data_IF_730835649875
#
_entry.id   IF_730835649875
#
_cell.length_a   1.000
_cell.length_b   1.000
_cell.length_c   1.000
_cell.angle_alpha   90.00
_cell.angle_beta   90.00
_cell.angle_gamma   90.00
#
_symmetry.space_group_name_H-M   'P 1'
#
loop_
_entity.id
_entity.type
_entity.pdbx_description
1 polymer ?
#
# COMPACT_ATOMS: atom_id res chain seq x y z
N UNK A 1 -17.26 -2.34 0.52
CA UNK A 1 -16.99 -1.67 1.89
C UNK A 1 -15.59 -0.89 2.32
N UNK A 2 -16.49 -0.24 3.19
CA UNK A 2 -15.55 1.33 3.72
C UNK A 2 -15.71 1.32 5.10
N UNK A 3 -14.96 1.57 5.62
CA UNK A 3 -14.40 2.04 7.37
C UNK A 3 -14.39 3.53 6.81
N UNK A 4 -15.66 4.50 7.97
CA UNK A 4 -14.84 6.07 8.06
C UNK A 4 -14.93 6.15 9.74
N UNK A 5 -13.55 7.02 10.04
CA UNK A 5 -13.79 6.76 11.69
C UNK A 5 -13.80 8.11 11.56
N UNK A 6 -14.73 8.55 13.12
CA UNK A 6 -15.38 9.63 13.51
C UNK A 6 -14.43 10.33 13.87
N UNK A 7 -14.42 11.49 13.19
CA UNK A 7 -13.48 13.46 13.20
C UNK A 7 -13.18 13.43 15.15
N UNK A 8 -12.36 13.48 15.05
CA UNK A 8 -11.32 13.74 16.41
C UNK A 8 -11.27 12.47 17.52
N UNK A 9 -11.81 11.19 16.80
CA UNK A 9 -11.58 10.55 17.81
C UNK A 9 -10.30 9.79 17.95
N UNK A 10 -9.51 9.11 18.85
CA UNK A 10 -8.61 8.38 18.79
C UNK A 10 -8.14 7.52 17.69
N UNK A 11 -9.11 6.77 17.02
CA UNK A 11 -8.98 5.95 15.86
C UNK A 11 -8.51 6.78 15.05
N UNK A 12 -9.22 7.93 14.68
CA UNK A 12 -8.95 8.43 13.53
C UNK A 12 -7.81 9.09 13.42
N UNK A 13 -7.23 9.44 14.63
CA UNK A 13 -5.47 9.90 14.51
C UNK A 13 -4.36 9.09 14.45
N UNK A 14 -4.94 7.62 14.66
CA UNK A 14 -3.92 6.70 14.65
C UNK A 14 -3.79 6.34 13.24
N UNK A 15 -5.62 6.30 12.49
CA UNK A 15 -5.81 6.15 11.36
C UNK A 15 -4.88 7.28 10.52
N UNK A 16 -4.93 8.50 10.39
CA UNK A 16 -4.00 9.63 10.06
C UNK A 16 -2.59 9.32 9.87
N UNK A 17 -2.23 8.95 10.77
CA UNK A 17 -0.73 8.58 10.96
C UNK A 17 0.04 7.52 10.26
N UNK A 18 -1.30 6.65 10.44
CA UNK A 18 -0.63 5.46 9.18
C UNK A 18 -0.86 5.53 7.86
N UNK A 19 -1.90 6.60 7.67
CA UNK A 19 -1.59 6.94 6.29
C UNK A 19 -0.53 7.86 6.11
N UNK A 20 -0.29 8.94 6.45
CA UNK A 20 0.67 9.65 6.38
C UNK A 20 2.44 8.56 6.38
N UNK A 21 2.13 7.88 7.55
CA UNK A 21 3.29 6.75 7.25
C UNK A 21 3.75 5.59 5.73
N UNK A 22 2.08 5.46 5.20
CA UNK A 22 2.01 5.09 4.05
C UNK A 22 2.63 5.92 2.70
N UNK A 23 1.85 7.41 2.97
CA UNK A 23 2.15 8.21 1.75
C UNK A 23 4.02 8.41 1.91
N UNK A 24 4.32 8.61 2.89
CA UNK A 24 6.08 8.95 3.30
C UNK A 24 6.70 7.30 2.35
N UNK A 25 6.51 6.16 3.06
CA UNK A 25 6.91 5.06 2.37
C UNK A 25 6.56 4.63 0.93
N UNK A 26 5.59 5.32 -0.08
CA UNK A 26 5.06 5.74 -1.38
C UNK A 26 6.33 6.70 -1.90
N UNK A 27 6.77 7.82 -1.23
CA UNK A 27 7.97 8.41 -1.61
C UNK A 27 8.92 8.17 -1.83
N UNK A 28 9.48 7.13 -0.70
CA UNK A 28 10.86 6.44 -0.94
C UNK A 28 10.77 5.46 -1.66
N UNK A 29 9.83 4.56 -2.10
CA UNK A 29 9.53 3.57 -2.63
C UNK A 29 9.88 4.10 -4.18
N UNK A 30 9.59 5.42 -4.61
CA UNK A 30 9.58 6.32 -6.12
C UNK A 30 11.15 6.06 -6.25
N UNK A 31 11.36 7.10 -5.18
CA UNK A 31 12.68 7.75 -4.98
C UNK A 31 13.67 6.47 -5.12
N UNK A 32 13.75 5.61 -4.59
CA UNK A 32 14.53 4.26 -4.69
C UNK A 32 14.70 3.91 -6.17
N UNK A 33 13.09 3.66 -7.42
CA UNK A 33 13.61 2.91 -7.81
C UNK A 33 13.98 4.33 -9.28
N UNK A 34 13.54 5.34 -8.94
CA UNK A 34 13.96 6.24 -9.86
C UNK A 34 15.76 6.91 -9.26
N UNK A 35 16.16 6.83 -8.58
CA UNK A 35 17.62 6.67 -8.31
C UNK A 35 18.42 5.12 -8.86
N UNK A 36 18.12 4.02 -8.85
CA UNK A 36 18.84 2.93 -9.24
C UNK A 36 18.66 2.70 -10.59
N UNK A 37 17.21 3.46 -11.26
CA UNK A 37 16.95 3.36 -12.69
C UNK A 37 17.62 4.15 -13.47
N UNK A 38 17.78 5.62 -12.98
CA UNK A 38 17.60 7.22 -13.74
C UNK A 38 16.45 7.49 -14.21
N UNK A 39 15.24 6.71 -14.44
CA UNK A 39 13.91 6.66 -15.24
C UNK A 39 12.92 7.06 -13.83
N UNK A 40 12.21 7.89 -14.60
CA UNK A 40 10.70 8.78 -13.74
C UNK A 40 9.60 7.60 -13.54
N UNK A 41 9.16 7.55 -12.76
CA UNK A 41 7.60 7.02 -12.54
C UNK A 41 6.50 7.82 -13.30
N UNK A 42 5.71 6.94 -13.44
CA UNK A 42 4.57 7.71 -13.92
C UNK A 42 4.00 8.41 -12.92
N UNK A 43 3.46 9.49 -13.00
CA UNK A 43 2.92 10.83 -12.16
C UNK A 43 1.03 9.66 -12.26
N UNK A 44 0.82 9.70 -10.42
CA UNK A 44 -0.18 8.97 -10.43
C UNK A 44 -0.68 7.07 -10.65
N UNK A 45 0.82 6.26 -11.36
CA UNK A 45 0.94 5.26 -11.02
C UNK A 45 1.15 5.06 -9.51
N UNK A 46 -0.09 4.11 -9.41
CA UNK A 46 0.37 3.25 -7.74
C UNK A 46 1.34 2.46 -7.92
N UNK A 47 2.36 2.35 -7.39
CA UNK A 47 3.24 0.54 -6.81
C UNK A 47 1.80 -0.12 -6.28
N UNK A 48 2.37 -1.01 -7.04
CA UNK A 48 1.67 -2.43 -6.56
C UNK A 48 1.97 -2.29 -4.57
N UNK A 49 0.71 -2.94 -4.03
CA UNK A 49 0.86 -3.39 -2.83
C UNK A 49 1.64 -4.78 -2.72
N UNK A 50 2.32 -5.20 -1.66
CA UNK A 50 2.02 -6.32 -1.18
C UNK A 50 1.70 -6.39 0.22
N UNK A 51 1.33 -7.50 0.60
CA UNK A 51 1.21 -7.73 2.02
C UNK A 51 2.07 -8.23 2.45
N UNK A 52 2.65 -7.87 4.16
CA UNK A 52 3.77 -8.05 4.14
C UNK A 52 3.66 -8.72 5.83
N UNK A 53 3.89 -9.99 6.06
CA UNK A 53 3.19 -10.39 7.92
C UNK A 53 1.84 -10.05 7.68
N UNK A 54 1.29 -10.69 6.97
CA UNK A 54 -0.61 -11.18 7.41
C UNK A 54 -1.37 -9.58 8.08
N UNK A 55 -1.16 -8.81 8.50
CA UNK A 55 -1.81 -7.46 8.54
C UNK A 55 -1.17 -6.42 8.57
N UNK A 56 -0.01 -6.28 8.11
CA UNK A 56 0.31 -4.64 7.40
C UNK A 56 0.77 -5.18 5.80
N UNK A 57 0.74 -4.16 5.24
CA UNK A 57 1.24 -4.05 3.59
C UNK A 57 2.06 -3.12 3.26
N UNK A 58 3.11 -3.12 2.88
CA UNK A 58 3.82 -2.26 2.20
C UNK A 58 3.99 -2.06 0.63
N UNK A 59 4.83 -1.46 -0.60
CA UNK A 59 4.97 -0.32 -1.70
C UNK A 59 5.93 -2.45 -1.94
N UNK A 60 5.35 -2.87 -3.44
CA UNK A 60 6.04 -3.55 -3.94
C UNK A 60 6.52 -2.76 -5.71
N UNK A 61 7.73 -3.18 -5.88
CA UNK A 61 8.74 -2.91 -6.82
C UNK A 61 8.29 -3.72 -8.12
N UNK A 62 8.05 -5.00 -7.59
CA UNK A 62 7.93 -6.00 -8.65
C UNK A 62 7.14 -5.49 -9.99
N UNK A 63 5.87 -4.10 -10.05
CA UNK A 63 5.84 -3.81 -11.50
C UNK A 63 5.40 -2.31 -11.39
N UNK A 64 5.59 -1.75 -12.25
CA UNK A 64 5.94 -0.28 -12.16
C UNK A 64 5.54 0.14 -13.96
N UNK A 65 5.17 1.34 -13.80
CA UNK A 65 4.82 2.25 -14.82
C UNK A 65 6.07 3.38 -14.61
N UNK A 66 6.76 3.74 -16.27
CA UNK A 66 7.59 4.80 -16.08
C UNK A 66 7.09 6.07 -17.07
N UNK A 67 7.46 7.31 -16.82
CA UNK A 67 7.08 8.06 -18.21
C UNK A 67 7.47 7.83 -19.40
N UNK A 68 8.69 7.96 -19.77
CA UNK A 68 9.21 7.52 -20.95
C UNK A 68 9.51 6.17 -21.42
N UNK A 69 8.30 5.38 -22.33
CA UNK A 69 7.95 3.78 -22.43
C UNK A 69 8.96 3.44 -23.38
N UNK A 70 9.52 4.40 -24.05
CA UNK A 70 10.60 4.29 -25.14
C UNK A 70 12.15 3.60 -24.88
N UNK A 71 12.34 4.29 -23.19
CA UNK A 71 13.84 3.89 -23.23
C UNK A 71 13.88 2.17 -21.81
N UNK A 72 14.83 2.06 -22.46
CA UNK A 72 15.21 0.87 -21.77
C UNK A 72 15.33 1.43 -20.45
N UNK A 73 14.48 0.10 -19.16
CA UNK A 73 14.40 1.07 -17.60
C UNK A 73 15.26 -0.07 -17.20
N UNK A 74 17.02 0.16 -16.44
CA UNK A 74 17.82 -0.61 -15.82
C UNK A 74 16.57 -1.29 -14.89
N UNK A 75 16.92 -2.99 -14.68
CA UNK A 75 16.45 -3.41 -13.38
C UNK A 75 14.85 -4.22 -14.12
N UNK A 76 14.35 -3.28 -14.91
CA UNK A 76 12.91 -3.68 -15.54
C UNK A 76 12.94 -4.16 -16.50
N UNK A 77 11.72 -5.32 -17.05
CA UNK A 77 11.62 -5.76 -18.09
C UNK A 77 10.19 -5.21 -19.10
N UNK A 78 10.43 -4.69 -19.48
CA UNK A 78 8.09 -4.45 -20.54
C UNK A 78 7.84 -5.57 -21.26
N UNK A 79 7.25 -4.88 -20.34
CA UNK A 79 5.66 -5.90 -20.78
C UNK A 79 4.23 -5.58 -20.90
N UNK A 80 3.58 -6.23 -21.05
CA UNK A 80 1.90 -5.23 -21.77
C UNK A 80 0.88 -5.96 -20.94
N UNK A 81 0.23 -5.23 -20.03
CA UNK A 81 -0.66 -5.29 -18.69
C UNK A 81 -2.09 -6.17 -19.74
N UNK A 82 -2.92 -6.35 -19.24
CA UNK A 82 -4.08 -7.58 -19.48
C UNK A 82 -4.69 -6.14 -20.64
N UNK A 83 -4.98 -5.27 -20.28
CA UNK A 83 -5.39 -3.82 -21.31
C UNK A 83 -3.97 -3.18 -22.37
N UNK A 84 -3.65 -3.90 -22.39
CA UNK A 84 -2.83 -3.53 -23.09
C UNK A 84 -1.74 -2.65 -23.13
N UNK A 85 -1.83 -2.16 -22.26
CA UNK A 85 -1.05 -0.71 -21.27
C UNK A 85 0.49 -1.58 -21.53
N UNK A 86 1.51 -0.41 -22.00
CA UNK A 86 3.24 -0.87 -21.58
C UNK A 86 3.25 -0.77 -19.69
N UNK A 87 3.66 -1.72 -19.28
CA UNK A 87 4.20 -2.07 -18.04
C UNK A 87 5.65 -2.90 -18.21
N UNK A 88 6.27 -2.50 -16.32
CA UNK A 88 7.36 -3.06 -16.61
C UNK A 88 7.64 -3.99 -15.20
N UNK A 89 7.83 -4.84 -15.44
CA UNK A 89 8.21 -6.15 -14.06
C UNK A 89 9.76 -6.02 -14.18
N UNK A 90 9.96 -6.26 -12.70
CA UNK A 90 11.05 -6.04 -12.10
C UNK A 90 12.13 -7.30 -12.83
N UNK A 91 13.25 -7.26 -13.12
CA UNK A 91 14.23 -8.35 -13.59
C UNK A 91 15.54 -8.71 -12.89
N UNK A 92 14.89 -9.26 -11.80
CA UNK A 92 15.71 -10.00 -10.60
C UNK A 92 17.32 -10.16 -10.91
N UNK A 93 17.49 -10.52 -12.08
CA UNK A 93 18.93 -10.85 -12.64
C UNK A 93 19.98 -9.64 -12.63
N UNK A 94 18.94 -9.04 -12.81
CA UNK A 94 20.20 -7.56 -12.66
C UNK A 94 20.79 -7.14 -11.88
N UNK A 95 21.92 -6.39 -11.78
CA UNK A 95 22.52 -5.63 -10.47
C UNK A 95 21.67 -4.63 -9.84
N UNK A 96 20.76 -3.52 -11.29
CA UNK A 96 20.13 -2.61 -10.55
C UNK A 96 18.76 -3.12 -9.56
N UNK A 97 18.21 -4.50 -10.31
CA UNK A 97 17.11 -5.22 -9.61
C UNK A 97 17.14 -5.55 -8.23
N UNK A 98 18.76 -5.96 -8.06
CA UNK A 98 18.96 -6.38 -7.02
C UNK A 98 19.62 -5.32 -5.99
N UNK A 99 19.94 -4.14 -6.55
CA UNK A 99 20.42 -2.97 -5.61
C UNK A 99 18.56 -2.85 -5.33
N UNK A 100 17.89 -2.21 -6.05
CA UNK A 100 16.52 -1.75 -5.42
C UNK A 100 15.87 -2.69 -4.14
N UNK A 101 15.57 -4.27 -4.83
CA UNK A 101 15.55 -5.16 -3.63
C UNK A 101 16.19 -5.48 -2.24
N UNK A 102 17.25 -4.87 -2.63
CA UNK A 102 18.39 -4.32 -1.13
C UNK A 102 17.82 -3.24 -0.39
N UNK A 103 17.45 -1.97 -0.83
CA UNK A 103 17.12 -1.31 -0.60
C UNK A 103 15.49 -1.26 0.06
N UNK A 104 14.90 -2.01 -0.95
CA UNK A 104 13.26 -1.61 -0.64
C UNK A 104 13.14 -2.92 1.21
N UNK A 105 14.33 -3.45 1.36
CA UNK A 105 14.34 -4.77 2.62
C UNK A 105 14.77 -3.62 3.81
N UNK A 106 15.49 -2.24 3.66
CA UNK A 106 16.21 -1.91 4.55
C UNK A 106 15.20 -1.05 4.66
N UNK A 107 14.80 0.18 3.76
CA UNK A 107 14.24 1.33 3.92
C UNK A 107 12.54 1.55 4.09
N UNK A 108 12.22 0.09 3.57
CA UNK A 108 10.55 0.06 3.19
C UNK A 108 9.80 -0.14 4.41
N UNK A 109 9.48 0.08 5.11
CA UNK A 109 8.17 -0.04 6.10
C UNK A 109 7.27 -0.92 6.10
N UNK A 110 6.43 -1.64 6.32
CA UNK A 110 5.07 -2.29 6.55
C UNK A 110 4.08 -1.43 7.37
N UNK A 111 3.38 -1.03 7.31
CA UNK A 111 2.14 -0.45 7.40
C UNK A 111 1.18 -1.25 8.07
N UNK A 112 0.92 -1.52 9.78
CA UNK A 112 0.24 -2.65 10.53
C UNK A 112 -0.91 -1.82 10.83
N UNK A 113 -2.21 -3.12 10.63
CA UNK A 113 -3.21 -2.59 10.97
C UNK A 113 -3.46 -2.72 12.86
N UNK A 114 -2.64 -3.69 13.06
CA UNK A 114 -2.57 -4.32 14.27
C UNK A 114 -3.23 -3.52 15.43
N UNK A 115 -2.70 -1.63 15.33
CA UNK A 115 -3.11 -0.85 16.39
C UNK A 115 -4.61 -0.43 16.55
N UNK A 116 -5.29 -0.71 15.48
CA UNK A 116 -6.81 -1.07 15.11
C UNK A 116 -7.58 -1.91 15.80
N UNK A 117 -7.01 -2.77 16.35
CA UNK A 117 -7.29 -4.28 17.25
C UNK A 117 -8.02 -3.71 18.46
N UNK A 118 -7.19 -2.76 18.93
CA UNK A 118 -7.49 -2.06 20.42
C UNK A 118 -8.97 -1.38 20.33
N UNK A 119 -9.12 -1.08 19.11
CA UNK A 119 -10.72 -0.60 18.57
C UNK A 119 -11.78 -1.19 18.25
N UNK A 120 -11.65 -2.69 18.07
CA UNK A 120 -12.16 -3.56 17.76
C UNK A 120 -12.41 -4.03 16.24
N UNK A 121 -11.23 -3.18 15.43
CA UNK A 121 -11.22 -3.39 13.83
C UNK A 121 -9.77 -4.66 13.89
N UNK A 122 -10.50 -5.93 13.39
CA UNK A 122 -9.65 -6.69 12.99
C UNK A 122 -9.27 -6.93 11.69
N UNK A 123 -8.10 -7.26 11.31
CA UNK A 123 -8.02 -7.85 9.79
C UNK A 123 -7.64 -9.48 9.45
N UNK A 124 -7.54 -10.04 10.33
CA UNK A 124 -7.27 -11.43 10.71
C UNK A 124 -8.19 -12.40 11.18
N UNK A 125 -8.27 -13.41 11.12
CA UNK A 125 -8.75 -14.79 11.88
C UNK A 125 -8.21 -16.29 11.47
N UNK A 126 -7.96 -16.59 12.43
CA UNK A 126 -7.53 -18.21 12.19
C UNK A 126 -6.40 -18.48 10.97
N UNK A 127 -5.56 -18.01 11.02
CA UNK A 127 -4.57 -18.16 9.95
C UNK A 127 -4.72 -17.37 8.26
N UNK A 128 -6.05 -16.70 8.59
CA UNK A 128 -6.39 -16.18 7.38
C UNK A 128 -6.69 -14.61 7.30
N UNK A 129 -6.31 -13.85 6.33
CA UNK A 129 -5.91 -12.61 6.31
C UNK A 129 -6.64 -12.27 5.30
N UNK A 130 -7.23 -10.98 5.30
CA UNK A 130 -7.93 -10.30 4.40
C UNK A 130 -7.90 -8.77 4.14
N UNK A 131 -7.54 -8.48 2.82
CA UNK A 131 -7.13 -7.15 2.13
C UNK A 131 -7.98 -5.94 2.69
N UNK A 132 -7.10 -4.72 3.16
CA UNK A 132 -7.58 -3.60 3.43
C UNK A 132 -6.50 -2.56 3.38
N UNK A 133 -6.91 -1.74 2.77
CA UNK A 133 -6.32 -0.46 2.37
C UNK A 133 -6.89 1.26 2.68
N UNK A 134 -5.77 2.38 3.08
CA UNK A 134 -6.21 3.30 3.32
C UNK A 134 -5.70 4.08 2.31
N UNK A 135 -7.25 5.34 2.37
CA UNK A 135 -7.64 6.08 1.11
C UNK A 135 -7.65 7.08 1.69
N UNK A 136 -7.46 8.35 1.35
CA UNK A 136 -8.19 9.86 1.28
C UNK A 136 -8.87 10.43 0.69
N UNK A 137 -9.96 10.71 1.15
CA UNK A 137 -11.37 11.48 0.40
C UNK A 137 -11.11 12.54 -0.27
N UNK A 138 -12.27 13.20 -0.85
CA UNK A 138 -11.85 14.52 -1.29
C UNK A 138 -12.02 15.95 -0.12
N UNK A 139 -12.77 15.70 0.98
CA UNK A 139 -12.96 16.45 2.31
C UNK A 139 -11.49 16.06 2.95
N UNK A 140 -10.72 15.19 2.63
CA UNK A 140 -9.04 15.10 3.29
C UNK A 140 -9.58 14.19 4.56
N UNK A 141 -10.34 13.58 4.38
CA UNK A 141 -10.15 12.69 5.64
C UNK A 141 -9.85 10.91 5.41
N UNK A 142 -9.27 10.73 6.12
CA UNK A 142 -8.81 8.88 5.43
C UNK A 142 -10.35 7.99 6.35
N UNK A 143 -10.28 6.92 5.50
CA UNK A 143 -11.11 5.84 5.22
C UNK A 143 -9.93 4.49 4.98
N UNK A 144 -11.00 3.20 5.31
CA UNK A 144 -10.55 2.28 5.28
C UNK A 144 -11.13 1.48 4.61
N UNK A 145 -10.66 0.77 2.97
CA UNK A 145 -10.95 -0.08 2.38
C UNK A 145 -10.60 -1.20 2.30
N UNK A 146 -12.11 -2.00 2.83
CA UNK A 146 -12.13 -3.29 3.41
C UNK A 146 -12.44 -4.29 2.72
N UNK A 147 -12.17 -5.67 2.91
CA UNK A 147 -12.33 -6.70 1.59
C UNK A 147 -13.37 -7.34 2.90
N UNK A 148 -15.32 -7.78 2.33
CA UNK A 148 -16.26 -8.08 3.32
C UNK A 148 -16.25 -8.66 4.36
N UNK A 149 -15.20 -9.70 4.36
CA UNK A 149 -15.16 -10.39 5.74
C UNK A 149 -14.56 -9.88 6.68
N UNK A 150 -13.70 -8.89 6.98
CA UNK A 150 -13.40 -7.85 8.03
C UNK A 150 -14.65 -7.62 8.88
N UNK A 151 -15.70 -7.36 8.13
CA UNK A 151 -17.04 -6.58 8.48
C UNK A 151 -17.02 -7.69 9.62
N UNK A 152 -17.08 -9.25 9.29
CA UNK A 152 -17.01 -10.30 10.59
C UNK A 152 -16.40 -9.82 11.83
N UNK A 153 -15.71 -9.82 11.58
CA UNK A 153 -14.19 -9.70 12.15
C UNK A 153 -14.50 -8.14 13.52
N UNK A 154 -15.31 -7.16 13.05
CA UNK A 154 -15.11 -6.34 13.76
C UNK A 154 -16.19 -6.49 15.33
N UNK A 155 -15.82 -5.97 16.17
CA UNK A 155 -15.89 -6.35 17.78
C UNK A 155 -16.64 -4.69 17.95
N UNK A 156 -18.17 -4.86 17.29
CA UNK A 156 -19.04 -3.68 17.57
C UNK A 156 -19.57 -3.22 18.67
N UNK A 157 -18.79 -3.71 20.13
CA UNK A 157 -18.45 -2.81 21.30
C UNK A 157 -17.76 -2.32 21.51
N UNK A 158 -16.40 -2.65 20.97
CA UNK A 158 -15.42 -1.96 20.93
C UNK A 158 -15.16 -0.46 19.61
N UNK A 159 -15.50 -1.31 18.84
CA UNK A 159 -15.57 0.29 17.33
C UNK A 159 -16.82 0.75 17.16
N UNK A 160 -16.82 1.85 18.21
CA UNK A 160 -17.29 2.83 18.38
C UNK A 160 -17.83 4.24 18.02
N UNK A 161 -16.89 4.52 17.08
CA UNK A 161 -16.12 5.75 16.20
C UNK A 161 -15.44 5.24 15.22
N UNK A 162 -16.84 4.49 14.75
CA UNK A 162 -16.55 4.28 13.25
C UNK A 162 -17.84 3.83 12.39
N UNK A 163 -18.17 4.36 11.23
CA UNK A 163 -19.46 3.79 10.42
C UNK A 163 -18.53 3.40 9.23
N UNK A 164 -19.50 2.42 9.07
CA UNK A 164 -19.38 0.97 8.04
C UNK A 164 -20.46 1.96 6.95
N UNK A 165 -19.53 1.86 5.63
CA UNK A 165 -20.12 2.08 4.23
C UNK A 165 -20.23 0.77 3.68
N UNK A 166 -21.47 0.21 2.96
CA UNK A 166 -21.11 -0.52 2.14
C UNK A 166 -20.58 -0.26 0.61
#
# INVERSE_FOLDING_TARGET
MKIQFKQGSQVASIVQKMFEKKELMHTKAIQIIEEETGCKIKAGSGLGFRYAFSFCYDYSFAHCYFEDVTKEVPGYKQEFDKDKNIGYRINRRTKAAKNIEGRFYKEIFAISSRQLNEFGIKTETDGHWYGWRLTKEDNGEISMVIHPKIYDLIDFDKAKDITIIQ
#
